data_IF_657515493846
#
_entry.id   IF_657515493846
#
_cell.length_a   1.000
_cell.length_b   1.000
_cell.length_c   1.000
_cell.angle_alpha   90.00
_cell.angle_beta   90.00
_cell.angle_gamma   90.00
#
_symmetry.space_group_name_H-M   'P 1'
#
loop_
_entity.id
_entity.type
_entity.pdbx_description
1 polymer ?
#
# COMPACT_ATOMS: atom_id res chain seq x y z
N UNK A 1 16.99 10.77 -0.70
CA UNK A 1 15.84 9.16 -0.48
C UNK A 1 14.55 9.78 -0.36
N UNK A 2 13.76 9.03 -0.92
CA UNK A 2 12.10 9.34 -0.60
C UNK A 2 11.79 9.55 0.92
N UNK A 3 10.99 10.38 1.62
CA UNK A 3 10.63 10.39 2.75
C UNK A 3 10.29 9.23 4.06
N UNK A 4 8.76 8.62 3.10
CA UNK A 4 8.76 7.29 3.75
C UNK A 4 10.09 5.89 4.23
N UNK A 5 10.90 6.38 3.09
CA UNK A 5 12.40 5.43 3.09
C UNK A 5 13.85 5.68 4.24
N UNK A 6 13.54 7.08 4.54
CA UNK A 6 14.06 7.60 4.82
C UNK A 6 14.16 7.28 6.42
N UNK A 7 12.31 7.82 6.63
CA UNK A 7 12.15 7.23 8.10
C UNK A 7 12.47 5.85 8.49
N UNK A 8 11.95 4.73 7.97
CA UNK A 8 12.69 3.64 7.84
C UNK A 8 13.96 3.64 8.19
N UNK A 9 14.77 4.13 7.36
CA UNK A 9 16.43 4.22 7.68
C UNK A 9 16.40 4.44 8.81
N UNK A 10 16.09 5.67 9.15
CA UNK A 10 16.39 6.29 10.69
C UNK A 10 16.08 5.26 11.76
N UNK A 11 14.73 4.87 11.92
CA UNK A 11 13.99 4.18 12.70
C UNK A 11 14.53 2.61 12.73
N UNK A 12 15.67 2.05 12.03
CA UNK A 12 16.13 0.77 12.24
C UNK A 12 17.65 0.99 12.62
N UNK A 13 17.63 2.60 12.15
CA UNK A 13 19.29 3.25 13.13
C UNK A 13 19.15 3.16 14.18
N UNK A 14 18.31 3.76 14.81
CA UNK A 14 17.86 3.79 16.07
C UNK A 14 17.69 2.30 16.32
N UNK A 15 16.61 1.14 16.66
CA UNK A 15 16.57 0.21 16.79
C UNK A 15 18.56 -0.35 17.00
N UNK A 16 18.76 -0.62 16.50
CA UNK A 16 20.35 -1.33 16.23
C UNK A 16 20.64 -0.61 17.60
N UNK A 17 20.69 0.94 17.96
CA UNK A 17 21.37 1.06 19.61
C UNK A 17 20.69 1.21 20.81
N UNK A 18 19.21 0.47 20.79
CA UNK A 18 18.52 0.59 21.80
C UNK A 18 18.52 -0.65 22.28
N UNK A 19 18.66 -1.15 24.14
CA UNK A 19 18.04 -2.24 24.52
C UNK A 19 16.91 -3.35 24.25
N UNK A 20 17.40 -4.63 24.06
CA UNK A 20 16.84 -5.25 23.36
C UNK A 20 16.28 -5.62 21.90
N UNK A 21 16.87 -4.62 21.01
CA UNK A 21 16.61 -4.18 19.64
C UNK A 21 15.25 -4.27 19.68
N UNK A 22 14.18 -3.55 20.15
CA UNK A 22 13.05 -3.35 19.93
C UNK A 22 12.16 -1.95 18.78
N UNK A 23 12.65 -2.82 17.65
CA UNK A 23 11.80 -2.35 16.39
C UNK A 23 10.26 -1.61 16.74
N UNK A 24 10.18 -0.35 16.68
CA UNK A 24 8.83 0.30 16.61
C UNK A 24 9.25 1.55 15.21
N UNK A 25 8.35 1.53 14.55
CA UNK A 25 8.15 2.28 13.16
C UNK A 25 6.46 3.39 13.74
N UNK A 26 7.03 4.63 13.88
CA UNK A 26 6.08 5.63 13.76
C UNK A 26 4.84 5.30 12.01
N UNK A 27 3.82 5.39 12.58
CA UNK A 27 2.99 4.67 11.54
C UNK A 27 2.90 5.75 10.13
N UNK A 28 2.89 5.44 8.93
CA UNK A 28 3.12 6.51 7.57
C UNK A 28 1.64 6.39 7.06
N UNK A 29 1.68 7.71 6.49
CA UNK A 29 0.23 8.13 5.88
C UNK A 29 0.69 8.39 4.64
N UNK A 30 0.87 7.58 3.67
CA UNK A 30 0.90 8.10 2.10
C UNK A 30 -0.26 8.96 1.16
N UNK A 31 -0.29 10.18 1.71
CA UNK A 31 -0.78 10.85 0.74
C UNK A 31 -0.63 11.16 -1.14
N UNK A 32 -1.23 11.50 -1.98
CA UNK A 32 -1.45 11.82 -3.35
C UNK A 32 -2.58 10.93 -4.40
N UNK A 33 -2.83 11.23 -5.39
CA UNK A 33 -3.36 10.83 -6.47
C UNK A 33 -3.92 9.62 -6.51
N UNK A 34 -4.94 8.91 -7.11
CA UNK A 34 -5.00 7.37 -7.48
C UNK A 34 -4.08 7.35 -8.43
N UNK A 35 -3.67 5.56 -8.35
CA UNK A 35 -2.79 5.46 -9.31
C UNK A 35 -0.92 5.72 -9.71
N UNK A 36 -0.75 6.25 -8.21
CA UNK A 36 0.58 6.58 -8.30
C UNK A 36 1.47 5.87 -7.82
N UNK A 37 1.19 4.67 -7.09
CA UNK A 37 1.42 3.50 -6.69
C UNK A 37 1.68 3.88 -5.18
N UNK A 38 0.91 3.85 -4.16
CA UNK A 38 1.18 3.44 -2.49
C UNK A 38 0.95 2.60 -2.18
N UNK A 39 0.05 1.66 -2.64
CA UNK A 39 -0.15 0.19 -2.22
C UNK A 39 0.42 -0.96 -3.15
N UNK A 40 1.56 -0.35 -4.03
CA UNK A 40 2.22 -1.03 -4.26
C UNK A 40 3.98 -1.07 -3.75
N UNK A 41 3.97 0.18 -2.75
CA UNK A 41 5.02 0.74 -2.19
C UNK A 41 4.81 -0.06 -1.07
N UNK A 42 3.99 -0.42 -0.40
CA UNK A 42 3.39 -0.74 0.80
C UNK A 42 3.92 -2.48 1.02
N UNK A 43 3.25 -2.89 -0.24
CA UNK A 43 3.52 -4.18 -0.56
C UNK A 43 4.75 -5.02 -0.86
N UNK A 44 6.00 -3.67 -1.62
CA UNK A 44 7.15 -4.11 -1.76
C UNK A 44 7.87 -4.15 -0.91
N UNK A 45 7.61 -3.22 0.11
CA UNK A 45 8.58 -3.03 1.36
C UNK A 45 8.31 -4.14 2.18
N UNK A 46 6.98 -4.58 2.58
CA UNK A 46 6.75 -5.91 3.38
C UNK A 46 7.48 -7.14 2.43
N UNK A 47 6.97 -7.08 1.26
CA UNK A 47 8.32 -7.80 0.41
C UNK A 47 10.21 -7.66 0.78
N UNK A 48 10.40 -6.94 0.83
CA UNK A 48 11.66 -6.72 0.76
C UNK A 48 12.17 -6.92 2.45
N UNK A 49 11.49 -6.32 3.39
CA UNK A 49 11.31 -6.78 4.90
C UNK A 49 11.11 -8.21 5.27
N UNK A 50 10.88 -8.86 4.20
CA UNK A 50 10.07 -10.17 4.73
C UNK A 50 9.02 -10.16 5.92
N UNK A 51 8.23 -9.37 5.75
CA UNK A 51 7.37 -9.19 6.98
C UNK A 51 5.75 -9.96 6.26
N UNK A 52 5.18 -11.01 6.78
CA UNK A 52 3.80 -10.62 6.53
C UNK A 52 3.00 -9.54 6.39
N UNK A 53 2.46 -9.61 5.25
CA UNK A 53 1.26 -8.55 4.31
C UNK A 53 -0.03 -8.90 4.40
N UNK A 54 -0.60 -7.89 5.51
CA UNK A 54 -1.91 -8.15 4.80
C UNK A 54 -3.11 -6.70 4.48
N UNK A 55 -3.35 -6.89 3.66
CA UNK A 55 -4.53 -5.40 2.81
C UNK A 55 -5.70 -5.35 3.50
N UNK A 56 -6.08 -4.13 4.16
CA UNK A 56 -7.30 -3.49 4.49
C UNK A 56 -7.95 -2.61 3.71
N UNK A 57 -9.50 -2.23 3.66
CA UNK A 57 -9.88 -0.67 2.98
C UNK A 57 -10.33 -0.15 4.34
N UNK A 58 -9.85 0.84 4.04
CA UNK A 58 -10.32 1.89 5.47
C UNK A 58 -12.06 2.01 5.74
N UNK A 59 -12.16 1.66 4.38
CA UNK A 59 -13.96 2.05 4.38
C UNK A 59 -14.88 -0.02 5.09
N UNK A 60 -13.75 -0.65 5.59
CA UNK A 60 -14.19 -2.11 5.88
C UNK A 60 -14.65 -1.78 7.37
N UNK A 61 -15.77 -2.18 8.18
CA UNK A 61 -15.86 -1.80 9.56
C UNK A 61 -14.54 -2.13 10.81
N UNK A 62 -14.56 -1.50 11.81
CA UNK A 62 -13.80 -1.66 12.69
C UNK A 62 -13.64 -3.24 13.34
N UNK A 63 -14.84 -4.17 13.29
CA UNK A 63 -14.60 -5.16 13.89
C UNK A 63 -13.80 -6.22 12.57
N UNK A 64 -13.90 -5.95 11.36
CA UNK A 64 -13.18 -6.62 10.45
C UNK A 64 -10.97 -7.03 11.04
N UNK A 65 -11.32 -5.78 11.91
CA UNK A 65 -9.59 -5.47 12.17
C UNK A 65 -9.60 -5.94 13.69
N UNK A 66 -10.73 -5.58 14.97
CA UNK A 66 -10.41 -5.45 16.20
C UNK A 66 -11.69 -7.01 16.49
N UNK A 67 -12.34 -7.76 15.66
CA UNK A 67 -12.96 -8.72 16.22
C UNK A 67 -14.22 -8.03 16.48
N UNK A 68 -15.61 -9.48 16.47
CA UNK A 68 -17.03 -8.78 16.25
C UNK A 68 -17.29 -9.37 17.69
N UNK A 69 -18.39 -8.81 18.36
CA UNK A 69 -18.64 -9.41 19.51
C UNK A 69 -19.27 -11.28 19.87
N UNK A 70 -19.34 -12.01 20.69
CA UNK A 70 -19.42 -12.86 20.63
C UNK A 70 -21.35 -13.40 20.13
N UNK A 71 -21.89 -12.05 20.63
CA UNK A 71 -23.66 -12.62 20.48
C UNK A 71 -23.44 -12.53 19.11
N UNK A 72 -22.80 -11.70 17.97
CA UNK A 72 -23.79 -11.30 16.66
C UNK A 72 -23.27 -12.84 16.13
N UNK A 73 -24.51 -12.61 15.20
CA UNK A 73 -24.40 -13.73 14.23
C UNK A 73 -23.38 -13.69 12.92
N UNK A 74 -22.50 -15.15 12.91
CA UNK A 74 -21.24 -15.04 12.26
C UNK A 74 -19.89 -14.26 13.00
N UNK A 75 -19.87 -14.35 14.18
CA UNK A 75 -19.04 -13.53 14.61
C UNK A 75 -17.48 -14.65 14.65
N UNK A 76 -16.67 -13.42 14.53
CA UNK A 76 -15.24 -14.12 14.14
C UNK A 76 -14.22 -13.49 14.68
N UNK A 77 -12.94 -13.59 15.15
CA UNK A 77 -11.67 -13.07 15.72
C UNK A 77 -11.48 -12.11 14.53
N UNK A 78 -10.63 -10.80 15.05
CA UNK A 78 -10.12 -9.72 14.40
C UNK A 78 -9.11 -9.99 13.43
N UNK A 79 -9.20 -9.28 12.21
CA UNK A 79 -7.95 -9.90 11.35
C UNK A 79 -6.47 -9.48 11.97
N UNK A 80 -5.95 -8.80 12.90
CA UNK A 80 -5.27 -8.32 13.61
C UNK A 80 -4.38 -9.49 14.61
N UNK A 81 -5.71 -10.38 14.98
CA UNK A 81 -5.33 -11.52 16.42
C UNK A 81 -5.01 -12.94 15.34
N UNK A 82 -5.71 -12.65 14.32
CA UNK A 82 -5.55 -13.40 13.59
C UNK A 82 -4.03 -13.75 12.63
N UNK A 83 -3.94 -12.73 12.40
CA UNK A 83 -2.54 -12.60 11.45
C UNK A 83 -1.53 -12.68 12.96
N UNK A 84 -1.29 -11.95 14.11
CA UNK A 84 -0.50 -12.87 14.94
C UNK A 84 -0.92 -14.09 15.25
N UNK A 85 -1.66 -14.76 15.24
CA UNK A 85 -2.09 -16.03 15.69
C UNK A 85 -1.11 -16.79 14.42
N UNK A 86 -1.36 -16.92 13.24
CA UNK A 86 -0.81 -17.48 12.08
C UNK A 86 0.04 -17.28 11.56
N UNK A 87 0.89 -16.14 11.44
CA UNK A 87 1.89 -15.71 10.93
C UNK A 87 3.32 -16.17 11.84
N UNK A 88 4.48 -16.43 11.47
CA UNK A 88 5.61 -16.57 11.99
C UNK A 88 5.92 -15.10 12.43
N UNK A 89 5.88 -14.09 12.22
CA UNK A 89 6.10 -12.77 12.79
C UNK A 89 5.25 -11.85 13.15
N UNK A 90 5.76 -11.96 14.65
CA UNK A 90 5.19 -11.20 15.84
C UNK A 90 4.90 -9.66 14.88
N UNK A 91 5.69 -9.15 13.89
CA UNK A 91 5.63 -7.77 12.92
C UNK A 91 5.02 -7.70 12.08
N UNK A 92 3.61 -8.59 11.74
CA UNK A 92 3.16 -7.92 10.38
C UNK A 92 2.42 -6.51 9.91
N UNK A 93 3.18 -6.60 8.32
CA UNK A 93 2.91 -5.01 8.06
C UNK A 93 1.20 -4.79 7.60
N UNK A 94 0.59 -3.95 8.56
CA UNK A 94 -1.27 -3.76 7.86
C UNK A 94 -0.90 -2.08 7.15
N UNK A 95 -2.12 -2.74 5.35
CA UNK A 95 -1.83 -1.64 4.42
C UNK A 95 -3.69 -0.97 4.73
N UNK A 96 -3.59 -0.13 5.24
CA UNK A 96 -5.25 0.41 5.26
C UNK A 96 -5.51 1.56 4.06
N UNK A 97 -6.15 1.16 3.20
CA UNK A 97 -5.86 1.51 1.56
C UNK A 97 -7.30 2.49 2.10
N UNK A 98 -7.11 3.96 1.17
CA UNK A 98 -8.24 4.70 1.14
C UNK A 98 -9.06 5.43 2.27
N UNK A 99 -8.22 5.13 3.37
CA UNK A 99 -9.06 6.27 4.61
C UNK A 99 -9.36 7.27 4.66
N UNK A 100 -9.04 8.00 3.56
CA UNK A 100 -10.09 9.35 3.36
C UNK A 100 -11.38 9.56 3.26
N UNK A 101 -11.92 7.94 2.69
CA UNK A 101 -13.64 7.70 2.37
C UNK A 101 -14.33 7.43 3.49
N UNK A 102 -14.93 8.78 3.70
CA UNK A 102 -16.05 8.76 4.64
C UNK A 102 -16.80 7.24 5.12
N UNK A 103 -16.90 6.65 6.02
CA UNK A 103 -17.52 5.98 6.98
C UNK A 103 -18.54 6.52 7.65
N UNK A 104 -19.60 6.82 7.24
CA UNK A 104 -20.73 7.71 8.09
C UNK A 104 -20.96 6.40 8.92
N UNK A 105 -20.67 6.01 9.85
CA UNK A 105 -21.38 4.55 10.85
C UNK A 105 -20.12 4.63 11.87
N UNK A 106 -21.02 4.09 12.64
CA UNK A 106 -20.60 4.15 14.22
C UNK A 106 -19.18 3.12 14.48
N UNK A 107 -19.11 2.33 13.40
CA UNK A 107 -18.04 1.36 13.49
C UNK A 107 -16.92 1.47 12.66
N UNK A 108 -16.69 2.89 11.92
CA UNK A 108 -15.66 3.41 11.01
C UNK A 108 -14.02 2.67 11.81
N UNK A 109 -13.12 2.48 11.20
CA UNK A 109 -12.04 1.89 10.85
C UNK A 109 -10.86 2.60 11.42
N UNK A 110 -11.16 4.02 11.83
CA UNK A 110 -10.92 4.79 12.42
C UNK A 110 -10.36 4.89 14.14
N UNK A 111 -12.08 4.18 14.14
CA UNK A 111 -11.99 4.14 15.98
C UNK A 111 -10.78 3.07 16.27
N UNK A 112 -10.44 1.61 15.89
CA UNK A 112 -9.79 0.84 15.97
C UNK A 112 -8.40 1.42 15.85
N UNK A 113 -7.82 2.08 14.99
CA UNK A 113 -7.02 2.63 14.29
C UNK A 113 -6.43 3.41 15.43
N UNK A 114 -7.14 4.54 16.29
CA UNK A 114 -6.80 5.55 16.83
C UNK A 114 -5.98 4.50 18.30
N UNK A 115 -6.41 3.49 18.97
CA UNK A 115 -6.04 2.68 19.96
C UNK A 115 -5.01 2.11 19.33
N UNK A 116 -5.27 1.73 18.33
CA UNK A 116 -3.77 0.40 17.23
C UNK A 116 -2.45 0.95 16.98
N UNK A 117 -2.38 2.54 16.69
CA UNK A 117 -1.44 3.22 16.30
C UNK A 117 -0.57 3.67 17.08
N UNK A 118 -0.90 3.80 18.78
CA UNK A 118 -0.35 3.98 19.79
C UNK A 118 -0.15 2.84 20.50
N UNK A 119 1.21 2.76 20.87
CA UNK A 119 1.98 1.63 21.30
C UNK A 119 2.12 0.73 22.47
N UNK A 120 1.36 2.10 23.47
CA UNK A 120 0.90 1.85 24.70
C UNK A 120 0.16 1.13 24.75
N UNK A 121 -1.72 1.96 24.20
CA UNK A 121 -2.23 1.03 23.89
C UNK A 121 -2.68 -0.15 23.13
N UNK A 122 -1.67 -0.26 22.14
CA UNK A 122 -1.58 -1.78 21.14
C UNK A 122 -0.75 -2.89 21.96
N UNK A 123 -0.35 -2.23 23.27
CA UNK A 123 0.56 -3.25 23.92
C UNK A 123 -0.52 -4.10 24.90
N UNK A 124 -1.61 -3.45 24.88
CA UNK A 124 -2.98 -4.50 25.15
C UNK A 124 -4.19 -4.63 24.71
N UNK A 125 -3.91 -4.65 23.64
CA UNK A 125 -5.22 -4.49 22.62
C UNK A 125 -6.09 -6.27 22.75
N UNK A 126 -7.34 -5.78 23.30
CA UNK A 126 -8.16 -7.14 23.39
C UNK A 126 -9.18 -7.13 21.98
N UNK A 127 -8.52 -8.77 21.14
CA UNK A 127 -9.94 -8.60 20.11
C UNK A 127 -11.21 -8.85 21.06
N UNK A 128 -12.14 -8.34 20.30
CA UNK A 128 -13.74 -8.29 20.84
C UNK A 128 -14.32 -10.05 20.70
N UNK A 129 -13.83 -11.02 19.75
CA UNK A 129 -14.21 -12.08 19.84
C UNK A 129 -13.82 -12.91 20.96
N UNK A 130 -12.36 -12.93 21.35
CA UNK A 130 -11.69 -13.88 22.06
C UNK A 130 -11.63 -13.64 23.47
N UNK A 131 -11.82 -12.04 23.82
CA UNK A 131 -11.97 -11.28 24.93
C UNK A 131 -10.81 -11.71 25.81
N UNK A 132 -9.56 -11.73 24.82
CA UNK A 132 -8.23 -12.06 25.25
C UNK A 132 -7.13 -10.65 25.35
N UNK A 133 -6.37 -10.19 26.53
CA UNK A 133 -5.50 -9.18 25.69
C UNK A 133 -4.26 -9.89 24.96
N UNK A 134 -3.93 -9.10 24.20
CA UNK A 134 -2.35 -9.05 23.50
C UNK A 134 -1.74 -8.18 23.25
N UNK A 135 -0.71 -8.81 23.05
CA UNK A 135 0.15 -7.47 22.53
C UNK A 135 0.44 -7.30 21.43
N UNK A 136 -0.06 -5.90 20.39
CA UNK A 136 -0.12 -5.81 19.06
C UNK A 136 0.83 -4.94 18.88
N UNK A 137 1.61 -4.37 19.59
CA UNK A 137 2.37 -2.80 19.46
C UNK A 137 3.51 -3.01 18.72
N UNK A 138 4.05 -4.23 18.51
CA UNK A 138 4.63 -4.25 16.80
C UNK A 138 4.20 -4.75 15.48
N UNK A 139 3.29 -4.69 15.02
CA UNK A 139 2.11 -4.54 14.68
C UNK A 139 3.01 -3.07 13.44
N UNK A 140 2.96 -2.85 11.77
CA UNK A 140 3.65 -1.84 11.46
C UNK A 140 2.22 -1.48 10.62
N UNK A 141 2.23 -0.34 10.46
CA UNK A 141 0.81 0.21 9.83
C UNK A 141 1.40 1.55 8.63
N UNK A 142 0.93 1.31 7.33
CA UNK A 142 0.55 1.79 6.24
C UNK A 142 -0.75 2.19 6.43
N UNK A 143 -1.02 3.69 5.65
CA UNK A 143 -2.22 3.68 5.54
C UNK A 143 -1.97 4.90 3.93
N UNK A 144 -3.61 4.99 3.39
CA UNK A 144 -3.14 5.17 2.30
C UNK A 144 -4.08 6.45 2.38
N UNK A 145 -4.02 7.64 1.78
CA UNK A 145 -5.42 8.76 1.20
C UNK A 145 -4.73 9.10 -0.12
N UNK A 146 -6.10 10.22 -0.60
CA UNK A 146 -5.77 10.87 -1.75
C UNK A 146 -5.38 12.14 -1.41
N UNK A 147 -5.98 12.43 0.06
CA UNK A 147 -5.80 14.05 0.42
C UNK A 147 -6.21 13.66 2.36
N UNK A 148 -5.63 14.67 2.68
CA UNK A 148 -5.84 14.73 4.47
C UNK A 148 -7.31 14.82 4.50
N UNK A 149 -8.31 15.42 3.37
CA UNK A 149 -9.97 16.01 3.60
C UNK A 149 -10.47 14.39 3.90
N UNK A 150 -11.08 14.21 5.15
CA UNK A 150 -12.04 13.21 5.12
C UNK A 150 -11.06 12.07 6.56
N UNK A 151 -9.77 12.16 6.76
CA UNK A 151 -8.71 11.76 7.53
C UNK A 151 -8.89 12.93 8.74
N UNK A 152 -9.23 12.37 10.57
CA UNK A 152 -9.24 12.81 11.56
C UNK A 152 -8.29 13.54 11.38
N UNK A 153 -7.97 14.58 12.57
CA UNK A 153 -7.18 15.42 13.44
C UNK A 153 -6.11 14.31 13.94
N UNK A 154 -6.90 13.64 15.05
CA UNK A 154 -6.56 12.39 15.79
C UNK A 154 -5.55 11.58 15.23
N UNK A 155 -6.14 11.06 14.01
CA UNK A 155 -5.22 10.16 13.30
C UNK A 155 -4.17 10.87 12.95
N UNK A 156 -4.18 11.77 12.36
CA UNK A 156 -3.33 12.56 11.52
C UNK A 156 -2.06 12.75 12.18
N UNK A 157 -2.43 13.31 13.60
CA UNK A 157 -1.06 13.45 14.86
C UNK A 157 -0.47 12.38 15.27
N UNK A 158 -0.69 11.06 14.78
CA UNK A 158 -0.50 9.65 15.09
C UNK A 158 0.33 8.77 13.89
N UNK A 159 0.59 9.99 12.63
CA UNK A 159 1.25 9.30 11.74
C UNK A 159 2.44 10.38 11.20
N UNK A 160 3.44 9.75 10.40
CA UNK A 160 4.38 10.43 9.68
C UNK A 160 3.54 10.49 8.52
N UNK A 161 3.14 11.79 7.95
CA UNK A 161 2.01 12.23 6.75
C UNK A 161 3.45 12.76 5.57
N UNK A 162 3.10 11.64 4.71
CA UNK A 162 4.21 12.25 2.79
C UNK A 162 2.99 12.24 2.23
N UNK A 163 3.68 13.46 1.38
CA UNK A 163 2.59 13.36 0.13
C UNK A 163 3.75 12.54 -1.24
N UNK A 164 2.82 12.11 -1.52
CA UNK A 164 3.48 11.16 -2.54
C UNK A 164 3.20 11.78 -4.19
N UNK A 165 4.31 12.72 -4.86
CA UNK A 165 3.91 13.07 -6.25
C UNK A 165 3.95 12.26 -7.22
N UNK A 166 3.25 12.68 -8.45
CA UNK A 166 3.22 11.70 -9.68
C UNK A 166 4.82 11.47 -9.60
N UNK A 167 5.06 10.12 -10.29
CA UNK A 167 6.37 10.03 -10.78
C UNK A 167 6.55 10.88 -12.26
N UNK A 168 7.74 11.41 -12.28
CA UNK A 168 8.59 11.88 -12.86
C UNK A 168 8.64 10.97 -14.33
N UNK A 169 9.16 11.86 -15.28
CA UNK A 169 9.41 10.19 -16.93
C UNK A 169 10.78 9.74 -16.63
N UNK A 170 11.58 10.24 -15.96
CA UNK A 170 12.91 8.94 -15.36
C UNK A 170 12.71 8.04 -14.12
N UNK A 171 11.54 8.03 -13.05
CA UNK A 171 10.87 6.98 -12.62
C UNK A 171 9.72 5.97 -13.49
N UNK A 172 9.37 6.76 -14.53
CA UNK A 172 8.01 5.91 -15.80
C UNK A 172 8.95 5.22 -16.32
N UNK A 173 10.03 5.53 -16.65
CA UNK A 173 11.02 4.29 -17.45
C UNK A 173 11.37 3.67 -16.78
N UNK A 174 11.80 3.69 -15.46
CA UNK A 174 12.30 2.47 -14.69
C UNK A 174 11.19 1.68 -13.76
N UNK A 175 9.91 2.39 -13.47
CA UNK A 175 8.60 0.96 -13.67
C UNK A 175 8.04 0.28 -14.82
N UNK A 176 7.99 0.96 -16.12
CA UNK A 176 7.74 0.45 -17.48
C UNK A 176 9.01 -1.05 -17.47
N UNK A 177 10.30 -0.50 -17.34
CA UNK A 177 11.25 -1.87 -17.65
C UNK A 177 11.10 -2.95 -16.47
N UNK A 178 11.14 -2.35 -15.19
CA UNK A 178 10.69 -3.00 -14.32
C UNK A 178 9.49 -3.97 -14.46
N UNK A 179 8.13 -3.84 -15.04
CA UNK A 179 6.83 -4.76 -15.47
C UNK A 179 7.08 -5.52 -16.84
N UNK A 180 8.35 -4.86 -17.63
CA UNK A 180 8.65 -6.10 -18.53
C UNK A 180 9.53 -6.94 -18.16
N UNK A 181 10.69 -6.49 -17.47
CA UNK A 181 11.35 -7.73 -16.50
C UNK A 181 10.61 -8.70 -16.14
N UNK A 182 9.35 -8.18 -15.05
CA UNK A 182 8.45 -9.26 -14.24
C UNK A 182 7.96 -9.77 -15.19
N UNK A 183 7.15 -9.57 -16.02
CA UNK A 183 6.74 -10.32 -17.12
C UNK A 183 7.41 -11.82 -17.91
N UNK A 184 8.78 -11.17 -17.90
CA UNK A 184 9.80 -12.19 -18.76
C UNK A 184 9.78 -13.10 -17.77
N UNK A 185 10.34 -13.05 -16.17
CA UNK A 185 10.84 -13.35 -15.17
C UNK A 185 9.06 -14.53 -15.01
N UNK A 186 8.06 -14.55 -15.28
CA UNK A 186 6.68 -15.38 -14.56
C UNK A 186 6.24 -15.92 -15.83
N UNK A 187 6.74 -15.55 -17.14
CA UNK A 187 6.44 -16.39 -18.38
C UNK A 187 7.77 -17.39 -18.88
N UNK A 188 8.66 -16.95 -18.37
CA UNK A 188 10.05 -17.28 -18.99
C UNK A 188 10.38 -17.37 -20.81
N UNK A 189 9.42 -16.35 -21.12
CA UNK A 189 9.97 -15.70 -22.49
C UNK A 189 10.49 -14.50 -22.63
N UNK A 190 11.61 -14.07 -23.67
CA UNK A 190 12.32 -13.14 -23.65
C UNK A 190 11.88 -12.15 -24.64
N UNK A 191 10.89 -11.42 -24.30
CA UNK A 191 10.20 -9.95 -25.37
C UNK A 191 10.32 -9.14 -24.29
N UNK A 192 11.23 -8.01 -25.34
CA UNK A 192 11.73 -7.08 -25.17
C UNK A 192 10.60 -5.74 -25.62
N UNK A 193 11.25 -4.68 -25.03
CA UNK A 193 10.27 -3.10 -25.77
C UNK A 193 11.90 -2.00 -26.13
N UNK A 194 11.34 -1.51 -26.83
CA UNK A 194 12.29 -0.53 -27.46
C UNK A 194 13.00 0.51 -26.53
N UNK A 195 13.72 1.47 -26.64
CA UNK A 195 14.42 2.12 -25.74
C UNK A 195 12.68 3.84 -26.05
N UNK A 196 12.49 3.72 -27.78
CA UNK A 196 11.90 4.94 -28.10
C UNK A 196 10.30 4.44 -27.64
N UNK A 197 9.42 3.49 -27.14
CA UNK A 197 8.45 2.71 -26.61
C UNK A 197 8.46 3.47 -25.48
N UNK A 198 9.50 2.59 -24.98
CA UNK A 198 9.83 3.10 -23.33
C UNK A 198 9.45 4.89 -23.08
N UNK A 199 10.38 5.83 -23.74
CA UNK A 199 10.19 7.06 -23.88
C UNK A 199 8.72 7.32 -23.88
N UNK A 200 7.91 6.99 -25.52
CA UNK A 200 6.87 7.50 -25.26
C UNK A 200 5.65 7.24 -24.42
N UNK A 201 5.73 6.60 -23.84
CA UNK A 201 4.96 5.91 -22.63
C UNK A 201 5.56 6.86 -21.38
N UNK A 202 6.32 6.46 -21.18
CA UNK A 202 7.13 7.65 -20.02
C UNK A 202 6.79 8.80 -19.83
N UNK A 203 6.21 9.30 -21.20
CA UNK A 203 6.15 11.08 -21.40
C UNK A 203 4.30 11.39 -21.10
N UNK A 204 3.88 10.22 -21.48
CA UNK A 204 1.94 10.20 -20.92
C UNK A 204 1.78 10.89 -19.40
N UNK A 205 1.86 11.49 -19.20
CA UNK A 205 1.69 12.12 -17.89
C UNK A 205 -0.03 12.20 -17.45
N UNK A 206 -0.80 12.11 -18.54
CA UNK A 206 -2.08 11.73 -18.37
C UNK A 206 -2.67 10.16 -18.05
N UNK A 207 -1.70 9.69 -18.15
CA UNK A 207 -2.19 8.21 -17.69
C UNK A 207 -1.07 8.09 -16.17
N UNK A 208 -2.18 7.40 -15.37
CA UNK A 208 -2.05 6.87 -13.82
C UNK A 208 -0.73 5.83 -14.46
N UNK A 209 -0.32 5.22 -13.09
CA UNK A 209 0.39 3.39 -13.44
C UNK A 209 0.02 2.68 -13.52
N UNK A 210 -1.65 2.07 -13.06
CA UNK A 210 -2.33 1.41 -13.46
C UNK A 210 -2.44 1.13 -15.03
N UNK A 211 -3.16 2.32 -15.91
CA UNK A 211 -2.70 2.24 -17.18
C UNK A 211 -1.95 1.96 -17.68
N UNK A 212 -0.67 2.59 -16.95
CA UNK A 212 1.01 2.00 -17.75
C UNK A 212 1.45 0.84 -18.14
N UNK A 213 0.92 0.25 -16.50
CA UNK A 213 0.96 -1.25 -16.00
C UNK A 213 0.10 -2.14 -17.13
N UNK A 214 -1.19 -1.86 -17.39
CA UNK A 214 -2.06 -2.41 -18.30
C UNK A 214 -1.45 -2.29 -19.78
N UNK A 215 -0.76 -1.46 -20.14
CA UNK A 215 -0.50 -0.93 -21.76
C UNK A 215 0.61 -1.80 -21.55
N UNK A 216 1.67 -1.88 -21.30
CA UNK A 216 2.62 -2.75 -20.80
C UNK A 216 2.30 -4.40 -20.98
N UNK A 217 0.80 -4.42 -19.77
CA UNK A 217 1.15 -6.07 -20.38
C UNK A 217 0.29 -6.39 -21.96
N UNK A 218 -0.62 -5.09 -22.21
CA UNK A 218 -1.31 -5.85 -23.41
C UNK A 218 -0.12 -5.75 -24.31
N UNK A 219 0.67 -4.75 -24.44
CA UNK A 219 2.07 -4.96 -25.19
C UNK A 219 2.77 -6.28 -25.91
N UNK A 220 3.08 -6.53 -24.09
CA UNK A 220 3.71 -8.06 -23.55
C UNK A 220 2.67 -9.00 -24.80
N UNK A 221 1.46 -9.23 -24.25
CA UNK A 221 0.63 -9.97 -25.17
C UNK A 221 0.50 -10.10 -26.56
N UNK A 222 0.34 -8.85 -26.92
CA UNK A 222 0.49 -9.19 -28.47
C UNK A 222 1.66 -9.34 -29.38
N UNK A 223 2.79 -9.55 -28.50
CA UNK A 223 4.15 -9.86 -29.00
C UNK A 223 4.18 -11.17 -29.34
N UNK A 224 3.59 -11.95 -27.92
CA UNK A 224 3.48 -13.29 -27.58
C UNK A 224 2.73 -14.12 -28.60
N UNK A 225 1.28 -13.61 -29.26
CA UNK A 225 0.87 -13.62 -30.12
C UNK A 225 1.18 -13.98 -32.03
N UNK A 226 2.87 -13.29 -31.88
CA UNK A 226 3.31 -12.41 -32.89
C UNK A 226 4.54 -13.64 -33.08
N UNK A 227 4.74 -14.45 -31.79
CA UNK A 227 6.15 -14.59 -31.99
C UNK A 227 7.30 -13.62 -32.42
N UNK A 228 7.15 -12.60 -31.43
CA UNK A 228 7.97 -11.30 -31.53
C UNK A 228 9.10 -11.47 -30.62
N UNK A 229 10.07 -10.82 -30.69
CA UNK A 229 10.75 -10.85 -29.66
C UNK A 229 10.76 -8.95 -29.24
N UNK A 230 9.67 -8.84 -29.73
CA UNK A 230 9.74 -7.03 -29.45
C UNK A 230 8.30 -6.62 -29.47
N UNK A 231 8.00 -6.56 -28.37
CA UNK A 231 6.43 -5.43 -27.49
C UNK A 231 6.65 -4.13 -28.55
N UNK A 232 5.78 -3.89 -29.17
CA UNK A 232 5.42 -2.38 -30.10
C UNK A 232 4.36 -1.89 -28.52
N UNK A 233 4.31 -0.94 -28.24
CA UNK A 233 3.88 -0.13 -27.34
C UNK A 233 2.59 0.77 -27.80
N UNK A 234 1.51 0.49 -28.15
CA UNK A 234 0.50 1.18 -28.96
C UNK A 234 -0.17 2.16 -27.66
N UNK A 235 -0.18 3.38 -28.11
CA UNK A 235 -0.38 3.92 -26.65
C UNK A 235 -1.85 4.30 -27.42
N UNK A 236 -2.89 4.54 -26.15
CA UNK A 236 -4.43 5.32 -26.57
C UNK A 236 -4.16 6.64 -26.76
N UNK A 237 -5.16 6.91 -27.79
CA UNK A 237 -5.81 8.68 -28.26
C UNK A 237 -4.94 9.20 -26.54
N UNK A 238 -4.96 10.39 -26.48
CA UNK A 238 -4.84 11.27 -25.24
C UNK A 238 -6.23 11.63 -25.07
N UNK A 239 -6.10 11.50 -23.86
CA UNK A 239 -7.69 12.05 -22.98
C UNK A 239 -8.12 13.62 -23.37
N UNK A 240 -9.25 13.62 -24.19
CA UNK A 240 -9.63 15.07 -23.70
C UNK A 240 -9.38 16.10 -22.77
N UNK A 241 -8.88 17.11 -22.73
CA UNK A 241 -8.72 17.76 -21.25
C UNK A 241 -10.08 17.87 -20.82
N UNK A 242 -11.31 17.47 -20.08
CA UNK A 242 -12.31 17.99 -19.64
C UNK A 242 -12.72 19.36 -19.64
N UNK A 243 -13.73 19.64 -20.60
CA UNK A 243 -13.75 20.97 -20.57
C UNK A 243 -14.64 20.99 -18.94
N UNK A 244 -14.10 21.39 -18.24
CA UNK A 244 -15.31 21.69 -16.83
C UNK A 244 -16.12 22.81 -17.67
N UNK A 245 -17.66 22.64 -17.58
CA UNK A 245 -18.63 23.26 -17.21
C UNK A 245 -17.93 23.86 -16.19
N UNK A 246 -18.41 25.31 -15.90
CA UNK A 246 -18.55 26.22 -14.40
C UNK A 246 -19.37 26.11 -13.54
#
# INVERSE_FOLDING_TARGET
MAGPIKQLADEIELMNHLPGKEFQLTPILLLGEPGIGKTAFAMALAKVIDLPFKKLNGAEPSFTLTGSHPSWSKAAPGMLITQLATQQSAAPLFLVDEIDKPTGDRYSMDTALLNLLEPENAREFKDEFLQINCNARYALWILTANTTTGVSDPLLSRMSVFDIPRPGIKQRKRIIKADFKKLRQGTGVNVNTTPDDVMSLAKRVDLDLRAVTKIVRSSFIAALGRESRYAEITLPPASKPSMGFY
#
